data_IF_056332613809
#
_entry.id   IF_056332613809
#
_cell.length_a   1.000
_cell.length_b   1.000
_cell.length_c   1.000
_cell.angle_alpha   90.00
_cell.angle_beta   90.00
_cell.angle_gamma   90.00
#
_symmetry.space_group_name_H-M   'P 1'
#
loop_
_entity.id
_entity.type
_entity.pdbx_description
1 polymer ?
#
# COMPACT_ATOMS: atom_id res chain seq x y z
N UNK A 1 35.03 2.16 40.43
CA UNK A 1 33.77 2.58 39.52
C UNK A 1 33.92 2.15 38.48
N UNK A 2 35.03 0.99 37.90
CA UNK A 2 35.46 0.23 36.47
C UNK A 2 34.61 -1.34 36.71
N UNK A 3 34.78 -2.27 38.04
CA UNK A 3 34.26 -3.19 38.26
C UNK A 3 32.51 -3.65 38.20
N UNK A 4 32.17 -2.23 38.90
CA UNK A 4 30.64 -2.46 38.37
C UNK A 4 29.79 -2.32 36.96
N UNK A 5 30.14 -2.03 35.82
CA UNK A 5 29.90 -1.95 35.06
C UNK A 5 29.76 -2.86 34.06
N UNK A 6 30.63 -3.61 34.63
CA UNK A 6 30.99 -5.18 33.94
C UNK A 6 30.26 -6.65 34.51
N UNK A 7 29.79 -6.79 35.73
CA UNK A 7 28.87 -7.23 36.35
C UNK A 7 27.29 -7.05 36.05
N UNK A 8 26.35 -6.04 35.40
CA UNK A 8 25.41 -5.83 34.44
C UNK A 8 25.51 -6.61 33.63
N UNK A 9 26.61 -6.53 32.45
CA UNK A 9 26.39 -7.40 31.64
C UNK A 9 26.63 -8.26 30.77
N UNK A 10 27.61 -9.23 32.34
CA UNK A 10 27.07 -10.35 32.61
C UNK A 10 25.70 -11.33 32.55
N UNK A 11 25.18 -10.21 33.82
CA UNK A 11 23.53 -10.63 34.71
C UNK A 11 23.08 -10.23 33.27
N UNK A 12 22.74 -9.00 32.44
CA UNK A 12 22.49 -9.20 31.18
C UNK A 12 22.26 -10.60 30.48
N UNK A 13 23.73 -10.93 30.21
CA UNK A 13 23.96 -12.10 29.02
C UNK A 13 23.30 -13.35 29.45
N UNK A 14 23.05 -13.90 30.85
CA UNK A 14 22.34 -15.13 31.18
C UNK A 14 21.05 -14.91 31.50
N UNK A 15 20.59 -13.98 31.83
CA UNK A 15 18.86 -13.07 31.73
C UNK A 15 18.24 -13.30 30.08
N UNK A 16 19.17 -13.15 29.27
CA UNK A 16 18.85 -12.93 28.00
C UNK A 16 18.89 -14.32 27.32
N UNK A 17 19.12 -15.48 27.78
CA UNK A 17 19.08 -16.94 27.32
C UNK A 17 17.62 -17.46 27.79
N UNK A 18 17.00 -17.10 28.76
CA UNK A 18 16.15 -17.58 29.63
C UNK A 18 14.79 -17.18 28.77
N UNK A 19 14.74 -15.71 28.44
CA UNK A 19 13.58 -15.24 28.32
C UNK A 19 13.54 -15.45 26.62
N UNK A 20 14.60 -15.80 25.82
CA UNK A 20 14.00 -16.03 24.35
C UNK A 20 13.16 -17.51 24.27
N UNK A 21 13.26 -18.34 25.39
CA UNK A 21 12.53 -19.64 24.99
C UNK A 21 11.01 -19.44 25.68
N UNK A 22 10.09 -18.33 26.54
CA UNK A 22 9.14 -17.82 26.75
C UNK A 22 8.26 -17.57 25.59
N UNK A 23 6.73 -17.82 25.65
CA UNK A 23 6.14 -17.73 25.16
C UNK A 23 5.97 -15.70 25.36
N UNK A 24 5.06 -15.10 24.46
CA UNK A 24 4.96 -13.80 24.80
C UNK A 24 4.22 -13.78 25.55
N UNK A 25 3.14 -14.15 26.33
CA UNK A 25 2.17 -13.52 27.17
C UNK A 25 3.34 -13.78 28.83
N UNK A 26 3.59 -14.47 28.84
CA UNK A 26 4.70 -14.85 30.17
C UNK A 26 5.85 -13.45 29.73
N UNK A 27 6.32 -13.25 28.98
CA UNK A 27 7.45 -11.88 28.95
C UNK A 27 6.58 -10.79 29.09
N UNK A 28 5.15 -10.47 28.88
CA UNK A 28 4.55 -9.07 28.76
C UNK A 28 3.86 -8.81 30.08
N UNK A 29 3.54 -10.08 30.80
CA UNK A 29 3.41 -10.13 32.03
C UNK A 29 4.09 -9.89 33.32
N UNK A 30 5.70 -10.19 32.50
CA UNK A 30 6.99 -9.56 33.82
C UNK A 30 7.00 -7.99 33.83
N UNK A 31 6.43 -7.39 32.82
CA UNK A 31 6.41 -6.21 32.35
C UNK A 31 5.87 -5.67 32.84
N UNK A 32 6.10 -3.89 33.59
CA UNK A 32 5.37 -2.88 34.20
C UNK A 32 5.19 -1.95 32.85
N UNK A 33 3.64 -1.38 33.20
CA UNK A 33 3.68 -0.38 32.40
C UNK A 33 2.96 -0.27 30.71
N UNK A 34 2.46 -2.00 30.62
CA UNK A 34 1.81 -2.23 29.40
C UNK A 34 0.66 -3.05 29.66
N UNK A 35 0.46 -3.26 31.08
CA UNK A 35 -1.01 -3.96 31.33
C UNK A 35 -2.14 -3.98 30.58
N UNK A 36 -2.27 -2.83 29.80
CA UNK A 36 -3.66 -2.63 29.20
C UNK A 36 -3.64 -3.47 27.48
N UNK A 37 -2.11 -3.34 26.95
CA UNK A 37 -1.74 -4.05 25.70
C UNK A 37 -2.12 -5.41 26.39
N UNK A 38 -1.59 -5.81 26.80
CA UNK A 38 -1.60 -7.17 27.23
C UNK A 38 -2.89 -7.59 27.63
N UNK A 39 -4.02 -7.23 28.01
CA UNK A 39 -5.38 -7.56 28.39
C UNK A 39 -5.66 -7.22 27.14
N UNK A 40 -5.58 -6.47 25.79
CA UNK A 40 -6.24 -6.58 24.32
C UNK A 40 -5.43 -7.86 24.05
N UNK A 41 -4.21 -8.29 24.20
CA UNK A 41 -3.99 -9.39 23.56
C UNK A 41 -4.30 -10.33 23.86
N UNK A 42 -4.81 -10.78 24.85
CA UNK A 42 -5.16 -11.66 25.85
C UNK A 42 -6.72 -12.77 24.95
N UNK A 43 -7.40 -11.28 24.10
CA UNK A 43 -8.59 -11.19 24.20
C UNK A 43 -8.77 -12.33 22.22
N UNK A 44 -7.52 -12.16 21.89
CA UNK A 44 -7.30 -12.82 20.46
C UNK A 44 -6.15 -14.10 20.47
N UNK A 45 -6.61 -15.15 21.02
CA UNK A 45 -5.96 -16.19 21.10
C UNK A 45 -4.74 -16.97 19.92
N UNK A 46 -5.62 -16.58 19.03
CA UNK A 46 -4.97 -16.91 17.60
C UNK A 46 -3.66 -16.21 17.07
N UNK A 47 -4.14 -14.81 17.52
CA UNK A 47 -2.68 -13.60 17.21
C UNK A 47 -1.32 -14.43 18.52
N UNK A 48 -1.67 -14.64 19.43
CA UNK A 48 -0.78 -14.91 20.69
C UNK A 48 -0.09 -15.93 20.20
N UNK A 49 -0.89 -17.54 19.27
CA UNK A 49 -0.64 -19.15 18.55
C UNK A 49 0.61 -18.25 17.68
N UNK A 50 -0.13 -17.41 16.75
CA UNK A 50 0.81 -16.89 15.42
C UNK A 50 1.93 -16.18 15.92
N UNK A 51 2.07 -15.43 16.98
CA UNK A 51 2.90 -14.87 17.64
C UNK A 51 4.09 -15.85 18.20
N UNK A 52 3.78 -16.73 18.56
CA UNK A 52 4.60 -17.69 19.93
C UNK A 52 5.48 -18.46 18.55
N UNK A 53 4.58 -18.62 17.44
CA UNK A 53 5.07 -19.99 16.38
C UNK A 53 5.64 -19.18 14.86
N UNK A 54 6.07 -17.78 15.16
CA UNK A 54 6.52 -17.48 13.60
C UNK A 54 7.76 -16.56 14.20
N UNK A 55 8.32 -15.42 13.21
CA UNK A 55 9.19 -14.79 13.92
C UNK A 55 8.90 -12.80 13.83
N UNK A 56 8.69 -12.17 14.64
CA UNK A 56 8.10 -10.46 14.31
C UNK A 56 8.52 -9.99 15.86
N UNK A 57 8.34 -8.68 15.20
CA UNK A 57 8.78 -7.64 16.07
C UNK A 57 7.67 -7.00 16.57
N UNK A 58 7.31 -7.32 18.06
CA UNK A 58 6.10 -6.69 18.48
C UNK A 58 5.93 -5.47 18.90
N UNK A 59 5.30 -4.25 18.49
CA UNK A 59 5.12 -2.73 18.75
C UNK A 59 4.14 -2.74 20.00
N UNK A 60 4.89 -3.06 21.31
CA UNK A 60 3.88 -2.49 22.36
C UNK A 60 3.60 -1.11 22.68
N UNK A 61 2.38 -0.43 22.48
CA UNK A 61 2.57 0.78 23.20
C UNK A 61 2.47 0.51 24.78
N UNK A 62 2.99 1.61 25.79
CA UNK A 62 2.39 2.03 27.21
C UNK A 62 1.28 2.12 27.49
N UNK A 63 0.75 1.82 28.80
CA UNK A 63 -0.61 2.48 29.27
C UNK A 63 -0.77 3.64 29.05
N UNK A 64 0.42 4.68 28.95
CA UNK A 64 0.08 6.29 28.86
C UNK A 64 -0.30 6.47 27.24
N UNK A 65 0.39 5.40 26.47
CA UNK A 65 0.25 5.71 25.19
C UNK A 65 -1.09 5.33 24.82
N UNK A 66 -1.95 4.10 25.18
CA UNK A 66 -3.08 3.44 24.76
C UNK A 66 -4.42 4.29 25.42
N UNK A 67 -4.34 5.30 26.97
CA UNK A 67 -4.61 6.43 27.85
C UNK A 67 -4.99 7.31 26.83
N UNK A 68 -4.21 7.69 25.81
CA UNK A 68 -4.19 8.62 25.03
C UNK A 68 -5.20 8.56 23.85
N UNK A 69 -4.38 7.19 23.16
CA UNK A 69 -5.34 6.73 22.00
C UNK A 69 -6.91 6.53 22.47
N UNK A 70 -7.91 5.78 23.55
CA UNK A 70 -8.33 5.43 24.04
C UNK A 70 -9.39 6.96 24.26
N UNK A 71 -9.21 7.78 25.05
CA UNK A 71 -9.64 9.31 24.90
C UNK A 71 -10.00 9.73 23.63
N UNK A 72 -8.85 9.82 22.89
CA UNK A 72 -9.52 9.95 21.72
C UNK A 72 -10.36 9.58 20.90
N UNK A 73 -10.18 8.34 21.12
CA UNK A 73 -11.05 7.15 19.96
C UNK A 73 -11.67 6.61 20.79
N UNK A 74 -13.47 6.89 21.08
CA UNK A 74 -14.39 6.45 22.21
C UNK A 74 -15.02 5.22 21.04
N UNK A 75 -15.39 4.10 21.47
CA UNK A 75 -16.27 3.01 20.50
C UNK A 75 -15.44 2.27 19.78
N UNK A 76 -14.14 1.85 20.02
CA UNK A 76 -13.22 0.90 19.56
C UNK A 76 -14.28 -0.70 19.50
N UNK A 77 -14.39 -0.81 18.14
CA UNK A 77 -14.85 -2.41 17.82
C UNK A 77 -14.02 -3.86 18.17
N UNK A 78 -14.24 -4.65 18.38
CA UNK A 78 -13.22 -5.67 18.37
C UNK A 78 -12.94 -5.81 16.82
N UNK A 79 -12.98 -5.94 16.05
CA UNK A 79 -12.32 -6.07 14.34
C UNK A 79 -11.60 -4.70 13.93
N UNK A 80 -11.72 -3.48 14.86
CA UNK A 80 -11.15 -2.95 14.79
C UNK A 80 -9.39 -2.19 16.19
N UNK A 81 -9.88 -3.40 16.97
CA UNK A 81 -8.90 -3.91 17.88
C UNK A 81 -7.87 -5.03 17.61
N UNK A 82 -8.50 -5.75 16.52
CA UNK A 82 -7.37 -6.77 16.38
C UNK A 82 -6.91 -6.54 15.23
N UNK A 83 -7.44 -5.35 13.96
CA UNK A 83 -6.28 -4.64 13.26
C UNK A 83 -5.28 -3.81 13.89
N UNK A 84 -5.49 -2.84 14.79
CA UNK A 84 -4.67 -2.44 15.32
C UNK A 84 -3.97 -3.18 16.23
N UNK A 85 -3.91 -4.29 16.70
CA UNK A 85 -3.10 -5.28 17.33
C UNK A 85 -2.10 -6.12 15.96
N UNK A 86 -2.82 -6.09 15.15
CA UNK A 86 -2.01 -6.82 13.50
C UNK A 86 -1.20 -5.71 13.23
N UNK A 87 -1.37 -4.64 12.87
CA UNK A 87 -0.74 -3.62 12.67
C UNK A 87 0.63 -3.11 13.44
N UNK A 88 1.13 -3.38 15.09
CA UNK A 88 1.62 -3.37 15.66
C UNK A 88 2.28 -4.67 15.92
N UNK A 89 2.22 -5.75 15.24
CA UNK A 89 3.10 -6.51 14.93
C UNK A 89 3.92 -6.47 13.65
N UNK A 90 4.82 -6.90 13.68
CA UNK A 90 5.76 -6.39 12.06
C UNK A 90 6.52 -7.89 12.01
N UNK A 91 6.67 -8.20 10.71
CA UNK A 91 6.90 -9.60 9.96
C UNK A 91 8.94 -8.86 10.27
N UNK A 92 9.02 -10.28 10.97
CA UNK A 92 10.30 -10.53 11.06
C UNK A 92 11.40 -9.57 12.33
N UNK A 93 12.20 -10.21 12.51
CA UNK A 93 12.85 -9.40 13.91
C UNK A 93 13.90 -8.01 13.17
N UNK A 94 13.49 -7.23 13.92
CA UNK A 94 13.75 -5.90 13.55
C UNK A 94 14.59 -5.07 15.01
N UNK A 95 15.89 -5.58 15.54
CA UNK A 95 16.41 -5.14 16.89
C UNK A 95 16.64 -3.32 16.53
N UNK A 96 16.42 -3.09 17.82
CA UNK A 96 16.97 -1.07 17.47
C UNK A 96 17.88 -1.34 16.84
N UNK A 97 19.11 -1.71 17.11
CA UNK A 97 20.58 -1.25 16.97
C UNK A 97 20.59 -1.60 15.17
N UNK A 98 19.82 -2.04 14.64
CA UNK A 98 19.77 -1.96 12.79
C UNK A 98 18.86 -0.55 12.29
N UNK A 99 18.53 0.13 13.54
CA UNK A 99 17.48 1.03 12.71
C UNK A 99 18.46 2.04 12.29
N UNK A 100 18.49 2.80 11.09
CA UNK A 100 19.53 3.28 10.27
C UNK A 100 18.85 4.79 9.94
N UNK A 101 19.72 5.64 8.86
CA UNK A 101 19.21 6.82 8.28
C UNK A 101 18.40 6.30 7.68
N UNK A 102 18.69 5.20 6.57
CA UNK A 102 18.18 4.74 5.43
C UNK A 102 16.59 4.01 5.93
N UNK A 103 15.30 4.54 5.78
CA UNK A 103 14.12 4.03 6.13
C UNK A 103 14.13 2.76 6.01
N UNK A 104 13.22 1.81 6.51
CA UNK A 104 12.82 0.28 6.18
C UNK A 104 11.29 0.20 6.42
N UNK A 105 10.77 -0.27 5.32
CA UNK A 105 9.10 -0.28 5.56
C UNK A 105 8.91 -1.36 5.48
N UNK A 106 8.81 -1.97 6.73
CA UNK A 106 8.74 -3.39 7.27
C UNK A 106 6.87 -3.87 6.95
N UNK A 107 6.64 -5.27 6.52
CA UNK A 107 4.79 -5.44 6.84
C UNK A 107 5.05 -6.05 7.89
N UNK A 108 3.11 -5.52 8.09
CA UNK A 108 2.96 -6.17 9.51
C UNK A 108 1.84 -7.20 9.04
N UNK A 109 1.36 -7.74 10.10
CA UNK A 109 0.48 -8.66 10.32
C UNK A 109 -1.31 -7.96 9.30
N UNK A 110 -1.31 -7.15 9.52
CA UNK A 110 -2.56 -6.19 9.02
C UNK A 110 -2.83 -6.61 7.75
N UNK A 111 -3.49 -7.32 7.34
CA UNK A 111 -3.97 -7.60 5.71
C UNK A 111 -5.41 -7.63 5.40
N UNK A 112 -6.11 -7.61 6.35
CA UNK A 112 -8.05 -7.00 6.01
C UNK A 112 -7.97 -5.99 5.04
N UNK A 113 -9.21 -6.47 4.11
CA UNK A 113 -9.25 -5.40 3.13
C UNK A 113 -10.54 -4.39 3.45
N UNK A 114 -10.58 -3.93 4.45
CA UNK A 114 -10.96 -3.37 4.90
C UNK A 114 -9.83 -3.00 6.36
N UNK A 115 -9.88 -1.48 6.21
CA UNK A 115 -8.07 -1.59 6.96
C UNK A 115 -7.29 -1.26 5.98
N UNK A 116 -6.66 -2.36 5.09
CA UNK A 116 -5.30 -1.84 4.11
C UNK A 116 -5.46 -2.79 2.80
N UNK A 117 -5.34 -2.19 1.57
CA UNK A 117 -5.20 -2.64 -0.31
C UNK A 117 -3.95 -2.58 -0.21
N UNK A 118 -2.55 -2.65 0.20
CA UNK A 118 -1.41 -2.68 0.12
C UNK A 118 -1.02 -4.57 -0.33
N UNK A 119 -0.83 -5.41 -1.44
CA UNK A 119 -0.31 -6.67 -1.31
C UNK A 119 0.93 -6.67 -0.44
N UNK A 120 0.41 -7.90 0.52
CA UNK A 120 1.32 -8.20 1.03
C UNK A 120 1.12 -7.73 2.47
N UNK A 121 0.14 -6.80 2.65
CA UNK A 121 -0.15 -6.16 3.82
C UNK A 121 0.57 -4.93 4.29
N UNK A 122 -0.22 -4.16 4.94
CA UNK A 122 0.02 -2.84 5.48
C UNK A 122 1.67 -2.62 6.09
N UNK A 123 2.13 -1.49 5.91
CA UNK A 123 3.37 -1.27 6.58
C UNK A 123 3.63 -0.20 7.54
N UNK A 124 5.21 -0.55 8.32
CA UNK A 124 5.02 0.62 9.31
C UNK A 124 6.45 1.17 8.37
N UNK A 125 7.12 2.12 8.62
CA UNK A 125 8.74 2.85 8.60
C UNK A 125 8.84 3.02 10.04
N UNK A 126 10.41 2.11 9.41
CA UNK A 126 11.41 1.43 10.41
C UNK A 126 12.82 2.79 10.49
N UNK A 127 12.94 3.89 10.86
CA UNK A 127 13.75 4.61 10.62
C UNK A 127 14.59 5.32 11.88
N UNK A 128 15.46 6.27 11.37
CA UNK A 128 15.80 7.21 12.82
C UNK A 128 15.42 8.58 12.71
N UNK A 129 15.08 9.13 13.33
CA UNK A 129 14.96 10.68 13.64
C UNK A 129 15.20 11.17 14.32
N UNK A 130 15.91 12.29 13.99
CA UNK A 130 16.51 13.49 14.86
C UNK A 130 17.82 12.30 15.92
N UNK A 131 18.25 11.12 15.25
CA UNK A 131 19.43 10.45 15.95
C UNK A 131 18.51 9.50 17.09
N UNK A 132 17.19 9.16 17.10
CA UNK A 132 16.25 8.78 17.66
C UNK A 132 15.41 7.60 17.00
N UNK A 133 16.22 6.19 17.56
CA UNK A 133 14.99 5.15 16.91
C UNK A 133 13.79 5.43 17.07
N UNK A 134 13.06 5.40 15.59
CA UNK A 134 11.75 5.81 15.90
C UNK A 134 10.56 4.76 14.45
N UNK A 135 9.59 4.35 14.90
CA UNK A 135 8.58 3.85 13.87
C UNK A 135 7.66 5.04 13.43
N UNK A 136 7.32 5.38 12.10
CA UNK A 136 6.50 6.27 11.38
C UNK A 136 5.82 5.50 11.05
N UNK A 137 4.18 5.77 11.09
CA UNK A 137 2.77 5.01 10.81
C UNK A 137 1.88 6.00 10.20
N UNK A 138 1.12 5.36 9.42
CA UNK A 138 0.03 6.24 8.59
C UNK A 138 0.54 7.49 8.21
N UNK A 139 -0.17 8.38 8.85
CA UNK A 139 0.56 10.27 8.46
C UNK A 139 1.67 10.93 8.73
N UNK A 140 2.85 9.99 9.00
CA UNK A 140 3.83 9.71 9.21
C UNK A 140 3.56 10.47 10.94
N UNK A 141 2.95 9.72 10.92
CA UNK A 141 2.91 10.10 13.03
C UNK A 141 4.10 9.06 13.80
N UNK A 142 5.14 9.78 14.25
CA UNK A 142 6.15 9.03 15.07
C UNK A 142 6.18 8.57 16.54
N UNK A 143 6.44 7.53 16.85
CA UNK A 143 6.02 6.50 17.64
C UNK A 143 7.80 6.51 18.27
N UNK A 144 8.36 6.50 18.86
CA UNK A 144 9.66 6.85 19.84
C UNK A 144 9.50 5.03 20.52
N UNK A 145 10.79 4.17 20.81
CA UNK A 145 11.36 3.27 20.97
C UNK A 145 11.68 3.74 22.94
N UNK A 146 10.43 3.33 24.00
CA UNK A 146 10.48 3.88 25.56
C UNK A 146 11.70 2.76 25.55
N UNK A 147 11.32 1.08 25.44
CA UNK A 147 12.55 -0.29 25.65
C UNK A 147 12.48 -0.72 24.80
N UNK A 148 13.49 -1.19 24.49
CA UNK A 148 13.79 -2.06 22.67
C UNK A 148 14.34 -3.37 23.34
N UNK A 149 14.27 -4.34 22.24
CA UNK A 149 14.98 -5.38 22.03
C UNK A 149 14.44 -6.62 23.53
N UNK A 150 13.36 -6.89 23.81
CA UNK A 150 12.45 -7.66 24.63
C UNK A 150 12.61 -8.99 23.81
N UNK A 151 13.50 -10.21 24.37
CA UNK A 151 13.09 -11.06 23.69
C UNK A 151 11.84 -11.87 24.36
N UNK A 152 11.58 -13.07 23.26
CA UNK A 152 10.29 -13.66 23.14
C UNK A 152 10.54 -15.28 22.47
N UNK A 153 10.12 -16.20 22.50
CA UNK A 153 10.33 -17.53 21.48
C UNK A 153 9.90 -16.99 20.22
N UNK A 154 9.10 -16.04 19.80
CA UNK A 154 8.82 -15.29 19.01
C UNK A 154 9.30 -14.07 17.82
N UNK A 155 10.46 -13.65 18.96
CA UNK A 155 10.90 -12.77 18.17
C UNK A 155 11.44 -11.67 19.20
N UNK A 156 11.31 -10.38 19.26
CA UNK A 156 11.38 -9.27 20.16
C UNK A 156 10.08 -8.30 20.32
N UNK A 157 10.15 -7.75 21.15
CA UNK A 157 8.75 -7.16 21.89
C UNK A 157 9.83 -5.35 21.84
N UNK A 158 9.22 -4.19 21.45
CA UNK A 158 9.83 -3.42 21.41
C UNK A 158 8.53 -2.53 22.07
N UNK A 159 8.97 -1.89 23.76
CA UNK A 159 7.40 -1.23 23.87
C UNK A 159 7.79 0.30 23.31
N UNK A 160 6.87 0.89 22.91
CA UNK A 160 6.61 2.34 22.34
C UNK A 160 5.79 3.59 22.94
N UNK A 161 5.97 4.75 22.78
CA UNK A 161 5.75 5.73 23.97
C UNK A 161 3.81 6.18 23.23
N UNK A 162 3.43 6.22 21.97
CA UNK A 162 2.77 5.68 21.23
C UNK A 162 2.05 4.37 20.68
N UNK A 163 0.49 4.16 20.55
CA UNK A 163 -0.01 3.71 19.60
C UNK A 163 -0.06 3.95 18.07
N UNK A 164 0.47 3.19 17.10
CA UNK A 164 0.69 3.39 15.81
C UNK A 164 -0.62 3.28 15.11
N UNK A 165 -0.59 4.52 14.23
CA UNK A 165 -2.14 4.70 13.17
C UNK A 165 -2.04 3.67 12.23
N UNK A 166 -3.18 3.20 12.13
CA UNK A 166 -3.46 2.44 10.58
C UNK A 166 -3.40 3.57 9.59
N UNK A 167 -2.54 3.35 8.64
CA UNK A 167 -3.05 3.99 7.55
C UNK A 167 -4.28 4.41 6.76
N UNK A 168 -4.65 5.22 6.28
CA UNK A 168 -6.19 6.00 6.09
C UNK A 168 -6.08 6.40 4.59
N UNK A 169 -7.04 6.07 4.13
CA UNK A 169 -7.36 6.81 2.72
C UNK A 169 -6.78 7.98 2.20
N UNK A 170 -6.26 8.13 0.76
CA UNK A 170 -5.78 8.88 0.31
C UNK A 170 -6.18 10.53 0.57
N UNK A 171 -7.94 10.58 0.04
CA UNK A 171 -8.59 11.99 0.78
C UNK A 171 -8.36 12.44 2.39
N UNK A 172 -8.29 11.30 3.15
CA UNK A 172 -8.17 11.54 4.15
C UNK A 172 -6.80 12.10 4.81
N UNK A 173 -5.76 10.92 4.26
CA UNK A 173 -4.41 11.13 4.50
C UNK A 173 -3.73 12.90 4.21
N UNK A 174 -4.50 13.68 2.71
CA UNK A 174 -4.06 14.62 2.63
C UNK A 174 -4.31 15.41 3.49
N UNK A 175 -5.85 15.64 3.87
CA UNK A 175 -6.76 16.36 4.88
C UNK A 175 -6.30 16.57 6.08
N UNK A 176 -5.25 15.06 7.06
CA UNK A 176 -4.81 14.99 8.06
C UNK A 176 -3.89 15.55 8.22
N UNK A 177 -2.74 15.56 7.12
CA UNK A 177 -1.61 15.66 6.84
C UNK A 177 -1.24 17.66 6.64
N UNK A 178 -2.88 18.22 6.48
CA UNK A 178 -2.68 19.24 6.41
C UNK A 178 -1.88 20.26 4.71
N UNK A 179 -2.35 18.88 4.07
CA UNK A 179 -1.67 19.73 2.23
C UNK A 179 -2.35 20.13 1.61
N UNK A 180 -2.93 21.77 2.30
CA UNK A 180 -3.66 22.90 1.93
C UNK A 180 -3.70 23.08 0.08
N UNK A 181 -2.49 23.00 -0.60
CA UNK A 181 -2.32 23.61 -1.94
C UNK A 181 -2.53 22.42 -2.78
N UNK A 182 -1.84 20.63 -2.55
CA UNK A 182 -2.49 19.66 -3.07
C UNK A 182 -4.22 19.41 -2.87
N UNK A 183 -4.70 19.92 -1.80
CA UNK A 183 -5.90 19.67 -1.82
C UNK A 183 -6.81 20.44 -2.82
N UNK A 184 -6.24 21.95 -2.73
CA UNK A 184 -6.59 23.11 -3.48
C UNK A 184 -6.35 22.47 -5.08
N UNK A 185 -5.72 22.31 -5.42
CA UNK A 185 -5.28 21.63 -6.74
C UNK A 185 -6.42 20.22 -7.21
N UNK A 186 -6.52 19.40 -6.43
CA UNK A 186 -7.04 18.11 -6.20
C UNK A 186 -8.86 18.63 -7.17
N UNK A 187 -9.46 19.57 -6.08
CA UNK A 187 -10.52 20.01 -6.03
C UNK A 187 -10.94 20.98 -7.25
N UNK A 188 -9.69 21.43 -8.16
CA UNK A 188 -9.83 22.31 -9.19
C UNK A 188 -9.81 21.02 -10.41
N UNK A 189 -9.20 20.27 -10.26
CA UNK A 189 -9.17 18.88 -10.97
C UNK A 189 -10.60 18.07 -10.76
N UNK A 190 -11.42 18.41 -10.39
CA UNK A 190 -12.26 17.60 -9.95
C UNK A 190 -12.23 16.42 -9.51
N UNK A 191 -11.06 16.15 -8.70
CA UNK A 191 -10.73 14.92 -8.39
C UNK A 191 -11.52 14.42 -7.02
N UNK A 192 -11.35 14.77 -6.27
CA UNK A 192 -11.94 14.73 -4.90
C UNK A 192 -13.67 14.62 -4.63
N UNK A 193 -14.31 15.03 -5.93
CA UNK A 193 -15.73 14.57 -6.45
C UNK A 193 -16.04 13.52 -6.46
N UNK A 194 -16.54 12.17 -5.54
CA UNK A 194 -16.74 10.68 -5.09
C UNK A 194 -17.43 10.23 -6.45
N UNK A 195 -17.96 11.01 -7.64
CA UNK A 195 -18.04 10.44 -8.71
C UNK A 195 -16.90 10.09 -9.76
N UNK A 196 -15.94 11.32 -9.41
CA UNK A 196 -15.70 11.31 -10.32
C UNK A 196 -14.43 9.86 -10.23
N UNK A 197 -13.90 9.39 -11.62
CA UNK A 197 -13.21 8.51 -12.32
C UNK A 197 -11.80 8.75 -11.32
N UNK A 198 -11.41 9.61 -10.63
CA UNK A 198 -10.31 9.41 -10.45
C UNK A 198 -10.27 9.69 -8.77
N UNK A 199 -11.37 10.10 -7.96
CA UNK A 199 -11.88 9.09 -7.04
C UNK A 199 -11.94 7.94 -6.78
N UNK A 200 -12.26 7.26 -8.08
CA UNK A 200 -12.20 5.59 -7.94
C UNK A 200 -10.55 5.01 -7.86
N UNK A 201 -9.91 5.58 -8.99
CA UNK A 201 -8.77 5.19 -8.79
C UNK A 201 -8.21 5.12 -7.73
N UNK A 202 -7.75 6.39 -6.88
CA UNK A 202 -7.55 6.63 -5.87
C UNK A 202 -7.87 5.90 -4.36
N UNK A 203 -8.89 5.22 -4.24
CA UNK A 203 -9.61 4.80 -3.64
C UNK A 203 -9.84 3.25 -3.73
N UNK A 204 -10.12 2.55 -4.97
CA UNK A 204 -10.04 1.15 -5.28
C UNK A 204 -9.36 0.48 -5.72
N UNK A 205 -8.30 1.13 -5.75
CA UNK A 205 -7.10 0.44 -6.56
C UNK A 205 -6.37 0.23 -5.47
N UNK A 206 -5.45 -1.10 -5.72
CA UNK A 206 -3.93 -1.28 -4.79
C UNK A 206 -3.20 -1.05 -5.05
N UNK A 207 -2.32 -1.06 -4.47
CA UNK A 207 -0.60 -0.68 -4.74
C UNK A 207 -0.17 0.32 -5.29
N UNK A 208 -0.92 1.62 -4.90
CA UNK A 208 -0.74 2.88 -5.16
C UNK A 208 0.49 3.86 -5.06
N UNK A 209 1.39 4.40 -6.15
CA UNK A 209 2.44 5.25 -5.90
C UNK A 209 1.39 6.98 -6.59
N UNK A 210 1.23 7.63 -5.15
CA UNK A 210 0.71 8.96 -6.04
C UNK A 210 1.49 9.87 -5.44
N UNK A 211 2.15 11.19 -6.46
CA UNK A 211 2.69 12.02 -6.51
C UNK A 211 1.67 13.07 -6.76
N UNK A 212 2.17 14.27 -5.08
CA UNK A 212 1.15 15.33 -5.37
C UNK A 212 1.92 15.83 -5.22
N UNK A 213 1.91 17.40 -5.85
CA UNK A 213 2.39 18.38 -5.47
C UNK A 213 1.57 19.47 -4.18
N UNK A 214 2.40 19.79 -3.04
CA UNK A 214 2.03 20.62 -2.05
C UNK A 214 3.33 21.83 -1.91
N UNK A 215 3.01 23.19 -2.56
CA UNK A 215 3.44 24.25 -2.77
C UNK A 215 2.50 25.05 -3.66
N UNK A 216 2.62 26.33 -3.13
CA UNK A 216 2.02 27.71 -3.33
C UNK A 216 1.08 27.82 -4.52
N UNK A 217 2.61 27.91 -5.42
CA UNK A 217 2.48 28.03 -6.90
C UNK A 217 1.39 26.91 -7.41
N UNK A 218 1.62 25.70 -6.60
CA UNK A 218 0.54 24.77 -7.40
C UNK A 218 -0.47 24.28 -6.26
N UNK A 219 -1.24 25.52 -5.72
CA UNK A 219 -2.70 25.43 -5.10
C UNK A 219 -3.87 26.03 -5.64
N UNK A 220 -4.18 26.89 -5.00
CA UNK A 220 -5.44 27.70 -5.23
C UNK A 220 -5.60 28.47 -6.70
N UNK A 221 -4.16 29.24 -6.46
CA UNK A 221 -3.99 30.40 -7.65
C UNK A 221 -3.46 29.48 -8.78
N UNK A 222 -3.39 28.40 -8.99
CA UNK A 222 -2.95 27.43 -10.01
C UNK A 222 -3.67 27.70 -11.55
N UNK A 223 -3.40 28.28 -12.46
CA UNK A 223 -4.32 28.50 -13.61
C UNK A 223 -3.62 27.57 -14.61
N UNK A 224 -2.54 26.66 -14.78
CA UNK A 224 -2.03 25.91 -15.79
C UNK A 224 -3.28 24.93 -16.30
N UNK A 225 -3.89 24.44 -15.57
CA UNK A 225 -5.34 24.05 -16.00
C UNK A 225 -6.59 24.76 -16.58
N UNK A 226 -6.47 25.56 -16.58
CA UNK A 226 -7.40 26.71 -16.72
C UNK A 226 -7.47 26.69 -18.27
N UNK A 227 -9.29 26.23 -19.17
CA UNK A 227 -9.42 25.64 -20.38
C UNK A 227 -9.12 23.77 -20.59
N UNK A 228 -8.10 23.51 -19.63
CA UNK A 228 -8.27 21.90 -20.27
C UNK A 228 -9.77 21.40 -19.95
N UNK A 229 -9.69 20.29 -20.56
CA UNK A 229 -10.90 19.23 -20.78
C UNK A 229 -10.98 17.87 -19.83
N UNK A 230 -11.69 17.75 -19.11
CA UNK A 230 -11.95 16.77 -18.32
C UNK A 230 -11.07 15.61 -18.45
N UNK A 231 -11.29 15.80 -19.69
CA UNK A 231 -10.20 13.85 -19.83
C UNK A 231 -8.49 14.25 -19.45
N UNK A 232 -8.17 15.38 -20.35
CA UNK A 232 -7.28 16.26 -19.93
C UNK A 232 -6.55 16.12 -18.95
N UNK A 233 -7.60 16.99 -17.80
CA UNK A 233 -7.23 17.10 -16.20
C UNK A 233 -6.80 14.99 -15.51
N UNK A 234 -7.80 14.15 -16.60
CA UNK A 234 -7.74 13.06 -15.75
C UNK A 234 -6.53 12.18 -16.55
N UNK A 235 -5.91 12.41 -17.41
CA UNK A 235 -4.52 11.96 -17.89
C UNK A 235 -3.44 12.66 -17.15
N UNK A 236 -3.57 13.94 -16.86
CA UNK A 236 -2.53 14.07 -16.21
C UNK A 236 -2.33 13.44 -14.46
N UNK A 237 -3.67 13.30 -14.03
CA UNK A 237 -3.81 12.64 -12.65
C UNK A 237 -2.95 11.39 -12.58
N UNK A 238 -3.87 10.32 -13.78
CA UNK A 238 -3.20 9.13 -14.36
C UNK A 238 -1.60 9.04 -14.74
N UNK A 239 -1.09 9.85 -15.09
CA UNK A 239 0.29 10.04 -15.30
C UNK A 239 1.08 10.52 -13.72
N UNK A 240 -0.09 11.24 -13.07
CA UNK A 240 0.80 11.20 -11.74
C UNK A 240 0.77 10.00 -10.67
N UNK A 241 -0.17 8.97 -11.03
CA UNK A 241 0.02 7.42 -10.43
C UNK A 241 0.98 6.69 -10.78
N UNK A 242 1.67 5.70 -10.08
CA UNK A 242 1.99 4.50 -10.25
C UNK A 242 0.93 2.98 -9.79
N UNK A 243 0.63 1.96 -10.53
CA UNK A 243 0.39 1.07 -9.58
C UNK A 243 0.73 -0.38 -9.64
N UNK A 244 0.46 -0.82 -8.54
CA UNK A 244 1.12 -2.35 -8.78
C UNK A 244 2.98 -2.46 -8.13
N UNK A 245 3.28 -1.67 -7.54
CA UNK A 245 4.05 -1.56 -6.74
C UNK A 245 4.23 -0.25 -6.02
N UNK A 246 4.32 -0.51 -4.49
CA UNK A 246 4.23 0.49 -4.03
C UNK A 246 5.92 1.45 -3.25
N UNK A 247 6.26 2.27 -4.15
CA UNK A 247 7.59 2.44 -4.45
C UNK A 247 7.70 3.98 -3.10
N UNK A 248 8.11 3.11 -1.90
CA UNK A 248 8.78 3.68 -1.21
C UNK A 248 9.84 3.90 -1.28
N UNK A 249 10.76 5.45 -0.69
CA UNK A 249 11.86 5.85 -0.93
C UNK A 249 12.84 5.13 -0.13
N UNK A 250 13.00 4.04 0.51
CA UNK A 250 14.52 3.67 0.25
C UNK A 250 14.77 2.97 -0.56
N UNK A 251 13.75 2.74 -1.54
CA UNK A 251 13.85 2.24 -3.11
C UNK A 251 13.77 2.79 -4.02
N UNK A 252 13.95 3.61 -3.77
CA UNK A 252 13.93 4.86 -5.00
C UNK A 252 15.60 4.63 -5.67
N UNK A 253 15.56 4.55 -7.30
CA UNK A 253 16.81 4.28 -7.61
C UNK A 253 16.77 5.44 -8.83
N UNK A 254 18.35 5.81 -9.27
CA UNK A 254 18.51 7.10 -9.77
C UNK A 254 18.38 6.38 -11.23
N UNK A 255 17.90 7.08 -12.22
CA UNK A 255 17.88 6.45 -13.84
C UNK A 255 16.71 5.35 -13.47
N UNK A 256 16.16 5.36 -12.94
CA UNK A 256 15.00 4.56 -13.22
C UNK A 256 13.58 4.78 -14.21
N UNK A 257 12.68 4.06 -14.67
CA UNK A 257 11.49 4.70 -15.26
C UNK A 257 11.09 3.96 -14.67
N UNK A 258 9.23 4.19 -14.04
CA UNK A 258 8.41 4.03 -13.50
C UNK A 258 7.02 4.36 -14.08
N UNK A 259 6.39 2.56 -14.45
CA UNK A 259 5.58 2.80 -15.34
C UNK A 259 4.08 4.06 -14.76
N UNK A 260 3.46 4.23 -15.20
CA UNK A 260 2.22 5.17 -15.03
C UNK A 260 1.06 4.82 -15.17
N UNK A 261 0.04 4.89 -14.43
CA UNK A 261 -1.38 4.74 -14.58
C UNK A 261 -1.48 4.82 -15.99
N UNK A 262 -1.58 6.14 -16.78
CA UNK A 262 -1.34 6.73 -18.19
C UNK A 262 -0.95 5.94 -19.09
N UNK A 263 -0.91 5.09 -19.37
CA UNK A 263 -0.95 3.71 -19.86
C UNK A 263 0.31 4.01 -21.15
N UNK A 264 1.37 3.30 -21.39
CA UNK A 264 2.37 3.87 -22.30
C UNK A 264 3.37 5.10 -21.96
N UNK A 265 2.59 5.64 -21.34
CA UNK A 265 4.00 6.76 -19.94
C UNK A 265 4.53 6.28 -18.82
N UNK A 266 5.46 7.02 -18.85
CA UNK A 266 6.59 6.35 -17.61
C UNK A 266 6.95 8.08 -17.36
N UNK A 267 7.41 7.88 -15.81
CA UNK A 267 8.30 8.63 -15.13
C UNK A 267 9.87 8.65 -15.35
N UNK A 268 10.33 9.26 -14.75
CA UNK A 268 11.74 9.42 -14.88
C UNK A 268 12.60 9.48 -13.34
N UNK A 269 13.34 8.61 -12.81
CA UNK A 269 13.28 9.11 -11.25
C UNK A 269 14.63 9.27 -11.59
N UNK A 270 15.26 10.27 -11.23
CA UNK A 270 16.78 10.96 -11.38
C UNK A 270 17.38 11.57 -9.88
N UNK A 271 18.77 11.17 -9.26
CA UNK A 271 19.39 11.78 -8.42
C UNK A 271 19.94 13.00 -8.48
N UNK A 272 19.46 14.01 -8.35
CA UNK A 272 20.48 15.04 -8.75
C UNK A 272 21.43 15.73 -7.09
N UNK A 273 22.28 15.53 -6.63
CA UNK A 273 22.76 16.68 -5.34
C UNK A 273 22.16 15.92 -4.22
N UNK A 274 21.69 14.66 -4.54
CA UNK A 274 21.15 13.77 -3.32
C UNK A 274 19.53 14.35 -3.24
N UNK A 275 19.10 15.17 -3.89
CA UNK A 275 17.65 15.27 -4.03
C UNK A 275 17.35 14.31 -5.11
N UNK A 276 16.12 13.24 -4.81
CA UNK A 276 15.33 12.62 -5.93
C UNK A 276 14.36 13.37 -6.57
N UNK A 277 14.49 12.82 -8.16
CA UNK A 277 13.30 13.99 -8.79
C UNK A 277 12.62 12.82 -9.54
N UNK A 278 11.11 13.52 -10.10
CA UNK A 278 10.59 12.05 -10.82
C UNK A 278 10.05 13.48 -11.68
N UNK A 279 10.32 12.89 -12.99
CA UNK A 279 10.89 13.92 -14.48
C UNK A 279 11.72 14.85 -13.80
N UNK A 280 11.02 16.28 -13.62
CA UNK A 280 11.65 17.44 -13.25
C UNK A 280 11.17 17.90 -11.82
N UNK A 281 9.95 17.37 -11.47
CA UNK A 281 9.72 17.71 -9.91
C UNK A 281 10.56 17.08 -8.84
N UNK A 282 10.70 17.67 -7.93
CA UNK A 282 11.81 17.27 -6.96
C UNK A 282 10.65 17.31 -6.00
N UNK A 283 11.39 15.78 -5.47
CA UNK A 283 10.42 14.65 -4.17
C UNK A 283 11.04 15.83 -2.88
N UNK A 284 9.99 16.30 -2.82
CA UNK A 284 9.95 17.20 -1.20
C UNK A 284 10.15 16.60 0.03
N UNK A 285 8.43 15.60 0.48
CA UNK A 285 8.57 14.78 1.60
C UNK A 285 8.23 13.56 1.19
N UNK A 286 8.46 12.60 1.47
CA UNK A 286 8.34 11.03 1.20
C UNK A 286 7.68 10.49 2.07
N UNK A 287 6.83 9.54 1.62
CA UNK A 287 6.14 8.38 2.03
C UNK A 287 5.35 8.73 3.35
N UNK A 288 3.86 9.14 2.85
CA UNK A 288 2.64 9.50 3.29
C UNK A 288 2.15 8.09 3.25
N UNK A 289 2.09 7.03 4.48
CA UNK A 289 1.45 5.68 4.05
C UNK A 289 -0.16 6.17 4.10
N UNK A 290 -0.56 5.29 3.05
CA UNK A 290 -1.83 5.65 2.91
C UNK A 290 -2.72 4.67 2.97
N UNK A 291 -4.12 3.57 2.89
CA UNK A 291 -4.44 2.31 3.02
C UNK A 291 -4.63 1.31 1.96
N UNK A 292 -4.12 2.15 1.00
CA UNK A 292 -3.67 1.44 -0.26
C UNK A 292 -2.60 1.69 -1.51
N UNK A 293 -1.50 1.95 -0.76
CA UNK A 293 -0.18 2.87 -0.84
C UNK A 293 0.54 3.50 -0.23
N UNK A 294 1.20 4.68 -0.92
CA UNK A 294 1.72 5.68 -0.61
C UNK A 294 2.01 6.84 -1.03
N UNK A 295 2.03 8.33 -0.53
CA UNK A 295 2.06 9.48 -1.49
C UNK A 295 3.50 10.11 -1.25
N UNK A 296 3.61 10.10 -2.10
CA UNK A 296 4.94 11.47 -2.46
C UNK A 296 4.75 12.63 -2.81
N UNK A 297 5.81 13.92 -1.98
CA UNK A 297 4.95 15.07 -2.07
C UNK A 297 6.28 15.99 -2.92
N UNK A 298 5.65 16.49 -4.16
CA UNK A 298 6.74 16.53 -5.21
C UNK A 298 6.79 18.17 -5.09
N UNK A 299 7.77 18.80 -5.92
CA UNK A 299 7.47 20.49 -5.19
C UNK A 299 6.47 21.02 -6.66
N UNK A 300 6.74 20.72 -8.07
CA UNK A 300 5.59 20.69 -9.25
C UNK A 300 4.98 19.63 -9.65
N UNK A 301 3.63 20.08 -10.57
CA UNK A 301 2.98 19.30 -10.97
C UNK A 301 3.59 18.33 -12.23
N UNK A 302 2.89 17.28 -12.35
CA UNK A 302 3.40 16.39 -13.43
C UNK A 302 3.04 16.83 -14.79
N UNK A 303 3.30 16.51 -16.11
CA UNK A 303 2.76 16.86 -17.57
C UNK A 303 3.30 15.87 -18.36
N UNK A 304 1.92 15.18 -19.09
CA UNK A 304 2.67 13.72 -19.62
C UNK A 304 2.45 14.47 -21.48
N UNK A 305 2.77 15.65 -21.61
CA UNK A 305 2.94 15.96 -22.70
C UNK A 305 4.85 16.46 -22.35
N UNK A 306 5.34 16.73 -21.28
CA UNK A 306 6.75 17.04 -20.88
C UNK A 306 7.72 15.83 -20.66
N UNK A 307 6.96 14.56 -20.76
CA UNK A 307 7.73 13.33 -20.19
C UNK A 307 9.60 13.05 -20.93
N UNK A 308 9.72 12.78 -20.03
CA UNK A 308 11.48 12.38 -19.54
C UNK A 308 12.44 13.44 -19.54
N UNK A 309 11.78 14.82 -19.70
CA UNK A 309 12.75 15.67 -19.19
C UNK A 309 13.31 15.60 -17.57
N UNK A 310 14.38 16.34 -17.70
CA UNK A 310 15.36 15.87 -16.72
C UNK A 310 15.93 17.12 -16.62
N UNK A 311 15.86 18.20 -15.32
CA UNK A 311 16.10 19.12 -14.71
C UNK A 311 17.66 19.47 -15.52
N UNK A 312 17.97 20.79 -16.17
CA UNK A 312 19.07 20.61 -16.83
C UNK A 312 19.61 21.96 -16.18
N UNK A 313 19.68 22.26 -14.41
CA UNK A 313 20.51 22.96 -13.79
C UNK A 313 19.78 22.86 -12.25
N UNK A 314 20.12 22.55 -11.00
CA UNK A 314 20.07 22.71 -9.79
C UNK A 314 18.92 23.92 -9.80
N UNK A 315 18.22 23.83 -8.86
CA UNK A 315 17.63 24.68 -8.14
C UNK A 315 17.94 24.95 -6.80
N UNK A 316 18.29 26.30 -6.70
CA UNK A 316 18.85 25.95 -4.86
C UNK A 316 17.71 25.79 -4.15
N UNK A 317 17.42 25.19 -3.03
CA UNK A 317 16.22 24.49 -2.16
C UNK A 317 16.09 25.60 -1.75
N UNK A 318 15.04 26.30 -1.24
CA UNK A 318 14.29 27.11 -0.61
C UNK A 318 14.17 26.40 0.53
N UNK A 319 14.61 26.48 1.63
CA UNK A 319 13.91 26.05 2.95
C UNK A 319 12.68 26.54 3.04
N UNK A 320 11.68 26.27 3.10
CA UNK A 320 10.65 26.15 3.81
C UNK A 320 10.19 25.06 4.59
N UNK A 321 10.25 25.08 5.39
CA UNK A 321 9.62 24.68 6.66
C UNK A 321 9.79 22.88 6.95
N UNK A 322 10.77 22.59 7.67
CA UNK A 322 10.50 21.72 8.24
C UNK A 322 9.11 21.16 8.56
N UNK A 323 8.62 20.09 7.64
CA UNK A 323 7.56 19.14 8.57
C UNK A 323 7.69 18.77 9.51
N UNK A 324 7.07 19.25 10.41
CA UNK A 324 6.88 18.56 11.96
C UNK A 324 6.22 17.31 11.89
N UNK A 325 6.90 16.14 11.76
CA UNK A 325 5.58 15.04 11.85
C UNK A 325 4.46 15.40 12.92
N UNK A 326 3.40 14.58 12.71
CA UNK A 326 2.19 15.10 13.78
C UNK A 326 2.75 14.04 14.03
N UNK A 327 2.63 14.09 16.24
CA UNK A 327 2.99 13.38 17.31
C UNK A 327 1.61 12.40 16.75
N UNK A 328 2.38 11.28 17.14
CA UNK A 328 1.45 10.30 17.40
C UNK A 328 -0.77 10.12 17.56
N UNK A 329 -0.26 11.48 19.12
CA UNK A 329 -1.68 11.69 19.67
C UNK A 329 -2.57 12.23 19.00
N UNK A 330 -2.08 12.77 17.78
CA UNK A 330 -2.36 13.64 16.64
C UNK A 330 -3.11 12.46 15.05
N UNK A 331 -2.29 12.06 15.28
CA UNK A 331 -2.26 10.92 14.16
C UNK A 331 -3.67 9.56 14.67
N UNK A 332 -3.86 9.44 15.57
CA UNK A 332 -4.54 8.22 16.19
C UNK A 332 -5.96 9.03 15.99
N UNK A 333 -6.39 8.60 14.67
CA UNK A 333 -7.69 8.15 14.25
C UNK A 333 -7.64 7.09 13.83
N UNK A 334 -8.56 5.98 14.16
CA UNK A 334 -9.07 4.81 13.28
C UNK A 334 -9.46 5.29 11.84
N UNK A 335 -8.69 5.05 10.84
CA UNK A 335 -9.66 5.06 9.92
C UNK A 335 -9.97 3.89 9.23
N UNK A 336 -11.69 4.29 9.70
CA UNK A 336 -12.50 3.28 8.29
C UNK A 336 -12.48 3.05 7.07
N UNK A 337 -11.49 1.99 6.71
CA UNK A 337 -11.10 1.64 5.38
C UNK A 337 -11.47 0.74 5.14
N UNK A 338 -12.15 1.47 3.64
CA UNK A 338 -12.99 0.55 2.58
C UNK A 338 -14.18 -0.59 2.80
N UNK A 339 -15.36 -0.01 2.88
CA UNK A 339 -16.31 -1.07 3.46
C UNK A 339 -17.79 -0.07 3.96
N UNK A 340 -17.53 1.42 4.11
CA UNK A 340 -18.41 1.96 4.48
C UNK A 340 -18.36 3.50 3.32
N UNK A 341 -19.46 3.17 2.22
CA UNK A 341 -19.70 4.10 1.42
C UNK A 341 -20.56 5.26 2.09
N UNK A 342 -20.06 5.89 3.89
CA UNK A 342 -20.43 6.88 3.92
C UNK A 342 -19.67 7.77 3.99
N UNK A 343 -18.96 8.81 3.07
CA UNK A 343 -18.75 10.09 3.08
C UNK A 343 -18.27 11.24 4.20
N UNK A 344 -16.47 11.61 4.01
CA UNK A 344 -16.70 12.85 4.72
C UNK A 344 -17.43 13.01 5.87
N UNK A 345 -17.44 12.90 6.76
CA UNK A 345 -18.37 13.57 7.77
C UNK A 345 -17.49 14.87 8.08
N UNK A 346 -16.35 14.95 7.68
CA UNK A 346 -15.78 16.09 7.55
C UNK A 346 -15.98 16.82 6.33
N UNK A 347 -16.14 16.17 4.92
CA UNK A 347 -16.24 17.13 3.81
C UNK A 347 -17.36 18.12 4.19
N UNK A 348 -18.51 17.68 5.17
CA UNK A 348 -19.73 18.13 5.55
C UNK A 348 -19.78 19.24 6.72
N UNK A 349 -17.68 18.67 7.45
CA UNK A 349 -17.85 20.45 8.22
C UNK A 349 -17.47 21.34 7.57
N UNK A 350 -17.02 21.03 6.97
CA UNK A 350 -15.60 22.10 5.83
C UNK A 350 -16.53 23.07 4.60
N UNK A 351 -17.41 22.38 3.82
CA UNK A 351 -18.57 23.18 3.51
C UNK A 351 -19.53 23.94 4.37
N UNK A 352 -19.79 23.42 5.44
CA UNK A 352 -20.68 24.25 6.04
C UNK A 352 -20.29 25.12 6.76
N UNK A 353 -18.84 25.47 7.15
CA UNK A 353 -18.68 26.28 7.77
C UNK A 353 -18.26 27.52 6.55
N UNK A 354 -18.14 27.53 5.06
CA UNK A 354 -17.27 27.92 4.04
C UNK A 354 -19.21 28.78 4.03
N UNK A 355 -20.80 27.88 3.69
CA UNK A 355 -21.50 28.47 3.56
C UNK A 355 -22.34 29.14 4.47
N UNK A 356 -22.09 29.33 5.63
CA UNK A 356 -22.34 30.02 6.70
C UNK A 356 -21.88 31.80 6.84
N UNK A 357 -21.02 31.32 5.68
CA UNK A 357 -19.91 33.47 5.87
C UNK A 357 -20.71 34.11 4.74
N UNK A 358 -22.12 33.60 3.91
CA UNK A 358 -22.96 33.69 2.75
C UNK A 358 -24.11 34.28 3.49
N UNK A 359 -24.53 34.42 4.81
CA UNK A 359 -25.87 34.59 5.17
C UNK A 359 -25.98 35.36 6.17
N UNK A 360 -25.38 36.92 5.85
CA UNK A 360 -25.71 37.54 6.62
C UNK A 360 -25.73 39.10 5.77
N UNK A 361 -27.19 38.86 5.07
CA UNK A 361 -27.06 40.12 4.14
C UNK A 361 -28.56 40.33 3.48
N UNK A 362 -29.50 40.70 3.97
CA UNK A 362 -30.86 41.39 3.65
C UNK A 362 -31.89 41.02 2.65
N UNK A 363 -33.10 40.33 3.32
CA UNK A 363 -34.62 40.73 2.58
C UNK A 363 -34.72 40.42 1.51
N UNK A 364 -36.23 40.21 1.39
CA UNK A 364 -37.46 40.32 0.37
C UNK A 364 -38.31 38.96 -0.20
N UNK A 365 -39.55 39.02 0.71
CA UNK A 365 -40.32 38.23 0.54
C UNK A 365 -41.07 37.28 -1.23
N UNK A 366 -41.96 36.37 -0.99
CA UNK A 366 -43.15 35.42 -1.59
C UNK A 366 -43.04 35.07 -2.66
N UNK A 367 -43.17 33.40 -3.47
CA UNK A 367 -44.35 33.15 -2.70
C UNK A 367 -44.79 31.41 -3.49
N UNK A 368 -45.52 31.13 -3.39
CA UNK A 368 -46.87 29.92 -3.87
C UNK A 368 -46.27 28.53 -4.95
N UNK A 369 -46.59 27.61 -5.14
CA UNK A 369 -47.49 26.59 -5.81
C UNK A 369 -46.31 25.25 -6.57
N UNK A 370 -46.50 24.46 -5.74
CA UNK A 370 -47.41 23.09 -6.12
C UNK A 370 -47.26 21.90 -7.10
N UNK A 371 -47.41 20.77 -7.03
CA UNK A 371 -47.22 19.70 -7.91
C UNK A 371 -45.85 18.93 -8.68
N UNK A 372 -45.73 17.39 -8.57
CA UNK A 372 -46.52 16.81 -8.37
C UNK A 372 -46.08 15.69 -9.68
N UNK A 373 -45.71 14.95 -9.98
CA UNK A 373 -45.62 13.56 -10.86
C UNK A 373 -44.85 12.34 -10.67
N UNK A 374 -45.52 11.09 -9.83
CA UNK A 374 -44.73 9.75 -10.47
C UNK A 374 -44.84 9.35 -11.86
N UNK A 375 -43.56 8.36 -12.13
CA UNK A 375 -44.42 7.31 -13.25
C UNK A 375 -42.90 6.34 -12.87
N UNK A 376 -43.57 5.58 -12.26
CA UNK A 376 -43.11 4.24 -12.68
C UNK A 376 -43.30 3.64 -14.59
N UNK A 377 -42.62 2.01 -14.25
CA UNK A 377 -43.08 1.03 -14.88
C UNK A 377 -41.65 0.57 -16.10
N UNK A 378 -41.59 -0.88 -16.35
CA UNK A 378 -41.62 -1.87 -15.58
C UNK A 378 -40.80 -2.67 -16.67
N UNK A 379 -40.39 -3.66 -16.09
CA UNK A 379 -39.90 -5.25 -17.14
C UNK A 379 -38.81 -6.00 -17.03
N UNK A 380 -38.31 -6.86 -15.65
CA UNK A 380 -38.37 -7.85 -15.95
C UNK A 380 -37.59 -8.72 -16.84
N UNK A 381 -36.16 -9.54 -16.87
CA UNK A 381 -36.38 -10.98 -16.75
C UNK A 381 -35.32 -11.91 -15.41
N UNK A 382 -35.58 -13.19 -15.42
CA UNK A 382 -34.50 -13.66 -14.64
C UNK A 382 -33.92 -15.04 -15.37
N UNK A 383 -32.50 -15.08 -15.14
CA UNK A 383 -31.98 -16.58 -15.10
C UNK A 383 -30.63 -16.55 -14.19
N UNK A 384 -31.17 -18.02 -13.31
CA UNK A 384 -30.23 -18.43 -12.14
C UNK A 384 -29.75 -19.87 -13.00
N UNK A 385 -28.24 -19.43 -13.33
CA UNK A 385 -27.40 -21.19 -13.54
C UNK A 385 -26.43 -20.82 -12.15
N UNK A 386 -26.77 -22.20 -11.46
CA UNK A 386 -25.66 -22.36 -10.60
C UNK A 386 -24.65 -23.41 -10.83
N UNK A 387 -23.34 -23.20 -10.91
CA UNK A 387 -22.18 -24.40 -11.03
C UNK A 387 -21.50 -24.45 -9.80
N UNK A 388 -22.15 -25.77 -9.05
CA UNK A 388 -21.23 -26.56 -7.98
C UNK A 388 -20.17 -26.86 -8.05
N UNK A 389 -18.80 -26.09 -7.95
CA UNK A 389 -17.76 -27.06 -8.21
C UNK A 389 -17.61 -27.88 -7.04
N UNK A 390 -17.25 -28.91 -7.10
CA UNK A 390 -17.11 -29.97 -6.04
C UNK A 390 -15.72 -29.51 -5.72
N UNK A 391 -15.12 -29.50 -4.57
CA UNK A 391 -13.94 -28.77 -3.88
C UNK A 391 -12.94 -29.97 -3.62
N UNK A 392 -13.22 -31.32 -3.76
CA UNK A 392 -12.64 -32.41 -3.55
C UNK A 392 -12.45 -33.23 -4.51
N UNK A 393 -12.39 -32.94 -5.82
CA UNK A 393 -12.35 -33.64 -7.51
C UNK A 393 -10.39 -33.30 -7.68
N UNK A 394 -10.30 -34.31 -8.42
CA UNK A 394 -8.78 -33.67 -8.35
C UNK A 394 -9.00 -32.69 -9.78
N UNK A 395 -7.51 -32.06 -10.06
CA UNK A 395 -7.46 -31.00 -11.40
C UNK A 395 -7.37 -31.77 -12.34
N UNK A 396 -8.01 -31.33 -13.70
CA UNK A 396 -8.00 -31.75 -15.25
C UNK A 396 -6.84 -32.08 -15.66
N UNK A 397 -6.95 -33.33 -15.70
CA UNK A 397 -5.55 -33.90 -16.79
C UNK A 397 -5.54 -33.71 -17.92
N UNK A 398 -4.27 -33.22 -18.89
CA UNK A 398 -4.87 -33.10 -20.48
C UNK A 398 -4.06 -34.20 -21.06
N UNK A 399 -4.30 -34.79 -22.36
CA UNK A 399 -3.54 -35.54 -22.96
C UNK A 399 -3.52 -35.67 -24.17
N UNK A 400 -2.62 -35.46 -24.63
CA UNK A 400 -1.82 -34.95 -25.95
C UNK A 400 -1.57 -36.44 -26.94
N UNK A 401 -2.98 -36.68 -28.05
CA UNK A 401 -2.72 -37.32 -29.42
C UNK A 401 -1.81 -36.68 -30.11
N UNK A 402 -1.19 -37.88 -30.88
CA UNK A 402 -0.12 -37.56 -32.17
C UNK A 402 -0.20 -38.25 -32.93
N UNK A 403 -0.43 -38.13 -34.38
CA UNK A 403 -1.04 -39.40 -35.33
C UNK A 403 0.36 -38.51 -36.50
N UNK A 404 0.64 -39.74 -36.90
CA UNK A 404 1.63 -39.74 -37.72
C UNK A 404 1.56 -40.48 -39.01
N UNK A 405 1.17 -39.64 -40.20
CA UNK A 405 1.14 -40.39 -41.97
C UNK A 405 2.24 -40.55 -42.36
N UNK A 406 2.82 -41.57 -42.56
CA UNK A 406 4.01 -41.93 -44.01
C UNK A 406 3.47 -41.73 -44.72
N UNK A 407 4.02 -41.19 -45.72
CA UNK A 407 4.43 -41.45 -47.47
C UNK A 407 5.49 -41.83 -47.67
N UNK A 408 5.43 -43.02 -48.30
CA UNK A 408 6.47 -43.83 -49.17
C UNK A 408 6.40 -45.35 -49.25
N UNK A 409 5.66 -45.56 -50.17
CA UNK A 409 6.06 -46.34 -50.79
C UNK A 409 7.13 -47.47 -51.07
N UNK A 410 6.71 -48.75 -50.50
CA UNK A 410 6.43 -50.10 -51.54
C UNK A 410 6.03 -51.27 -50.09
N UNK A 411 4.73 -51.43 -50.19
CA UNK A 411 4.10 -52.72 -50.01
C UNK A 411 4.08 -53.54 -48.16
N UNK A 412 3.44 -53.05 -47.73
CA UNK A 412 2.82 -53.84 -45.92
C UNK A 412 1.96 -52.91 -45.12
N UNK A 413 1.06 -53.11 -44.59
CA UNK A 413 -0.16 -51.95 -43.86
C UNK A 413 0.52 -50.94 -43.18
N UNK A 414 -0.57 -50.16 -43.09
CA UNK A 414 0.23 -48.80 -42.15
C UNK A 414 -0.22 -49.22 -40.39
N UNK A 415 0.98 -49.49 -39.75
CA UNK A 415 0.33 -49.57 -38.71
C UNK A 415 0.61 -48.10 -37.53
N UNK A 416 -0.24 -47.35 -37.26
CA UNK A 416 0.12 -46.39 -36.70
C UNK A 416 0.46 -46.74 -34.84
N UNK A 417 2.08 -46.54 -34.47
CA UNK A 417 2.20 -46.43 -33.56
C UNK A 417 1.70 -44.95 -32.43
N UNK A 418 1.10 -45.17 -31.82
CA UNK A 418 0.69 -43.55 -31.07
C UNK A 418 2.18 -44.10 -29.49
N UNK A 419 2.66 -42.56 -29.88
CA UNK A 419 3.92 -43.13 -28.22
C UNK A 419 3.13 -41.47 -27.56
N UNK A 420 3.49 -41.76 -25.98
CA UNK A 420 3.11 -40.90 -25.07
C UNK A 420 4.34 -40.21 -24.68
N UNK A 421 4.42 -38.92 -24.70
CA UNK A 421 5.12 -38.74 -23.92
C UNK A 421 5.19 -37.68 -22.80
N UNK A 422 4.94 -37.94 -21.55
CA UNK A 422 5.28 -37.17 -20.20
C UNK A 422 6.36 -35.74 -20.41
N UNK A 423 5.82 -34.63 -19.94
CA UNK A 423 6.56 -33.29 -20.03
C UNK A 423 6.73 -33.26 -18.91
N UNK A 424 8.00 -32.80 -18.75
CA UNK A 424 9.09 -32.42 -16.81
C UNK A 424 8.52 -31.48 -17.43
N UNK A 425 8.80 -29.88 -16.59
CA UNK A 425 9.08 -28.80 -16.68
C UNK A 425 10.19 -28.07 -15.43
N UNK A 426 11.18 -27.39 -16.37
CA UNK A 426 12.47 -27.01 -15.64
C UNK A 426 11.54 -25.77 -14.71
N UNK A 427 12.51 -25.67 -13.31
CA UNK A 427 12.09 -24.89 -12.67
C UNK A 427 12.26 -23.74 -12.99
N UNK A 428 11.70 -22.62 -13.49
CA UNK A 428 12.54 -21.67 -14.41
C UNK A 428 11.49 -20.77 -15.92
N UNK A 429 11.02 -20.56 -15.87
CA UNK A 429 10.64 -19.97 -17.15
C UNK A 429 11.78 -18.84 -17.94
N UNK A 430 12.26 -18.69 -18.69
CA UNK A 430 13.33 -17.71 -19.39
C UNK A 430 12.25 -16.61 -19.99
N UNK A 431 12.85 -15.35 -19.28
CA UNK A 431 12.06 -14.25 -20.10
C UNK A 431 12.03 -14.02 -21.46
N UNK A 432 10.59 -13.69 -22.20
CA UNK A 432 10.45 -13.16 -23.59
C UNK A 432 11.37 -12.34 -24.12
N UNK A 433 12.23 -12.24 -24.92
CA UNK A 433 12.73 -11.10 -26.19
C UNK A 433 11.59 -11.09 -26.88
N UNK A 434 11.58 -9.83 -26.73
CA UNK A 434 11.02 -8.72 -28.15
C UNK A 434 11.96 -8.85 -29.32
N UNK A 435 11.65 -9.13 -30.37
CA UNK A 435 12.05 -9.13 -31.47
C UNK A 435 10.35 -8.33 -32.04
N UNK A 436 10.03 -7.59 -32.53
CA UNK A 436 9.25 -6.88 -33.17
C UNK A 436 7.73 -6.90 -32.48
N UNK A 437 7.74 -6.33 -30.92
CA UNK A 437 6.74 -5.40 -30.60
C UNK A 437 5.65 -6.61 -30.98
N UNK A 438 4.85 -7.70 -30.93
CA UNK A 438 3.57 -8.75 -30.62
C UNK A 438 4.31 -9.95 -29.40
N UNK A 439 3.43 -9.95 -28.46
CA UNK A 439 3.29 -10.86 -27.41
C UNK A 439 3.26 -12.06 -28.36
N UNK A 440 4.52 -13.02 -28.13
CA UNK A 440 4.53 -14.44 -28.96
C UNK A 440 4.43 -15.58 -27.45
N UNK A 441 3.48 -16.27 -26.96
CA UNK A 441 4.01 -17.38 -26.50
C UNK A 441 4.90 -18.84 -27.08
N UNK A 442 5.61 -18.96 -27.04
CA UNK A 442 6.82 -19.59 -27.58
C UNK A 442 6.91 -21.23 -26.70
N UNK A 443 6.34 -22.55 -27.34
CA UNK A 443 6.45 -23.33 -27.06
C UNK A 443 7.60 -24.22 -27.64
N UNK A 444 8.49 -24.23 -26.64
CA UNK A 444 10.15 -25.05 -27.29
C UNK A 444 10.00 -26.73 -27.05
N UNK A 445 9.39 -27.09 -28.08
CA UNK A 445 9.57 -28.84 -28.22
C UNK A 445 11.18 -29.30 -28.55
N UNK A 446 11.46 -30.40 -28.13
CA UNK A 446 12.89 -30.55 -28.29
C UNK A 446 13.23 -32.67 -28.77
N UNK A 447 13.07 -32.60 -29.71
CA UNK A 447 12.66 -33.66 -30.36
C UNK A 447 14.30 -34.72 -29.93
N UNK A 448 14.49 -35.62 -29.46
CA UNK A 448 15.88 -36.26 -29.64
C UNK A 448 16.03 -37.46 -30.94
N UNK A 449 16.66 -36.97 -31.55
CA UNK A 449 16.71 -38.23 -32.37
C UNK A 449 16.62 -37.91 -34.14
N UNK A 450 16.48 -38.79 -35.10
CA UNK A 450 16.67 -38.49 -36.49
C UNK A 450 14.91 -37.43 -36.83
N UNK A 451 15.45 -36.25 -37.39
CA UNK A 451 14.19 -35.20 -36.97
C UNK A 451 13.03 -35.81 -38.57
N UNK A 452 11.62 -35.78 -37.73
CA UNK A 452 10.31 -36.12 -38.36
C UNK A 452 10.38 -35.42 -39.94
N UNK A 453 10.04 -35.87 -40.98
CA UNK A 453 10.31 -34.94 -42.51
C UNK A 453 8.88 -34.04 -42.31
N UNK A 454 7.70 -34.42 -41.28
CA UNK A 454 6.71 -32.72 -41.39
C UNK A 454 6.10 -33.03 -39.75
N UNK A 455 5.69 -31.95 -39.19
CA UNK A 455 5.11 -31.77 -38.14
C UNK A 455 4.11 -30.87 -38.53
N UNK A 456 2.85 -31.41 -37.70
CA UNK A 456 0.96 -30.61 -37.76
C UNK A 456 1.04 -30.65 -36.43
N UNK A 457 0.48 -29.30 -36.26
CA UNK A 457 -0.50 -28.74 -35.34
C UNK A 457 -1.88 -28.35 -35.46
N UNK A 458 -2.67 -29.61 -34.36
CA UNK A 458 -4.01 -28.92 -33.88
C UNK A 458 -4.47 -28.30 -33.17
N UNK A 459 -5.18 -27.18 -32.33
CA UNK A 459 -5.71 -26.69 -31.48
C UNK A 459 -7.17 -27.37 -31.53
N UNK A 460 -8.00 -27.61 -30.49
CA UNK A 460 -9.01 -28.26 -29.83
C UNK A 460 -9.55 -27.11 -29.15
N UNK A 461 -10.50 -26.42 -28.92
CA UNK A 461 -11.16 -25.28 -27.97
C UNK A 461 -12.41 -26.26 -27.31
#
# INVERSE_FOLDING_TARGET
>A
MLLCRITWAIFALAAGSYAADQDILTILNQQTGISTFTGYLQQFPGLIDLLNNGTFSVLVPNDQAISTFTSANQDVTEDELLALLQYHCVNGTHPSATFGLQPLFAPTLLTNTSYTNVTGGQVVEITMLNNTPTILSGVKAASQIVEPDILYIGGLIQIVDSVLTIPISFPATITKAGLTDLIALLNKGGWLTPTSPAAMIVNTLSDLTVFGPNSPQFGASFTGWDGLTEASLLEIFQYSILQGEVLYSSEFKNNSKLPTLLNQFSLTMTNISGGFYVDTALITTTDYLTSNGVLQIIDSTLDPNTTGTVPTSTPVPSSSGGSSGLSAAAGAGIGIAIGAVILGGALVAALYLRSKRRGQGGGGMMGIGMFGRRQRLDGESRERVGHTTDPDGPPPTYELDAKSIRAGRHGGRDASSTHVFEIHHPPKPPSPLEIDGNERSRISITIQGSPPRHLGFQARY
#
